data_IF_352809262038
#
_entry.id   IF_352809262038
#
_cell.length_a   1.000
_cell.length_b   1.000
_cell.length_c   1.000
_cell.angle_alpha   90.00
_cell.angle_beta   90.00
_cell.angle_gamma   90.00
#
_symmetry.space_group_name_H-M   'P 1'
#
loop_
_entity.id
_entity.type
_entity.pdbx_description
1 polymer ?
#
# COMPACT_ATOMS: atom_id res chain seq x y z
N UNK A 1 3.47 17.19 7.40
CA UNK A 1 2.70 16.49 6.58
C UNK A 1 3.63 15.01 6.91
N UNK A 2 2.90 13.76 7.04
CA UNK A 2 3.19 12.47 6.84
C UNK A 2 2.54 12.24 5.66
N UNK A 3 3.84 11.62 5.32
CA UNK A 3 3.98 11.04 3.41
C UNK A 3 3.71 9.45 3.88
N UNK A 4 2.79 9.12 3.28
CA UNK A 4 2.92 7.62 3.70
C UNK A 4 1.88 6.63 2.82
N UNK A 5 2.63 5.42 2.58
CA UNK A 5 1.88 4.60 1.69
C UNK A 5 1.32 3.71 2.54
N UNK A 6 0.22 3.03 2.33
CA UNK A 6 -0.27 2.04 3.87
C UNK A 6 -0.80 0.42 2.82
N UNK A 7 -0.35 -0.66 3.50
CA UNK A 7 -1.06 -1.43 2.67
C UNK A 7 -1.82 -2.23 3.55
N UNK A 8 -2.86 -2.23 3.33
CA UNK A 8 -3.99 -2.41 4.25
C UNK A 8 -4.72 -4.21 4.12
N UNK A 9 -4.39 -4.86 4.89
CA UNK A 9 -5.23 -6.23 4.14
C UNK A 9 -6.66 -6.35 4.90
N UNK A 10 -7.67 -6.98 3.68
CA UNK A 10 -8.54 -6.38 3.13
C UNK A 10 -9.27 -7.76 4.21
N UNK A 11 -10.56 -7.31 4.96
CA UNK A 11 -11.17 -7.94 6.03
C UNK A 11 -11.91 -8.85 5.31
N UNK A 12 -11.89 -10.06 6.07
CA UNK A 12 -12.82 -11.02 5.14
C UNK A 12 -12.07 -12.02 3.55
N UNK A 13 -11.49 -11.47 3.29
CA UNK A 13 -10.76 -11.88 1.63
C UNK A 13 -8.97 -12.09 2.07
N UNK A 14 -8.70 -13.38 2.00
CA UNK A 14 -7.93 -14.04 2.79
C UNK A 14 -6.35 -13.82 1.53
N UNK A 15 -5.27 -13.32 2.00
CA UNK A 15 -4.16 -12.76 1.33
C UNK A 15 -4.47 -11.66 -0.03
N UNK A 16 -5.50 -10.67 0.04
CA UNK A 16 -5.59 -9.69 -0.47
C UNK A 16 -5.62 -8.16 0.43
N UNK A 17 -5.20 -6.99 0.05
CA UNK A 17 -4.71 -5.91 0.48
C UNK A 17 -5.33 -4.85 -0.62
N UNK A 18 -5.57 -3.88 0.03
CA UNK A 18 -5.62 -2.31 -0.29
C UNK A 18 -4.12 -1.77 -0.41
N UNK A 19 -4.53 -0.38 -1.06
CA UNK A 19 -3.24 0.54 -1.11
C UNK A 19 -4.25 1.63 -0.73
N UNK A 20 -3.49 2.41 0.57
CA UNK A 20 -4.13 3.86 0.74
C UNK A 20 -2.81 4.48 0.88
N UNK A 21 -3.27 5.70 0.23
CA UNK A 21 -1.84 6.69 -0.01
C UNK A 21 -2.17 8.34 0.91
N UNK A 22 -1.06 9.05 1.44
CA UNK A 22 -1.20 9.85 2.23
C UNK A 22 -0.32 10.82 2.10
N UNK A 23 -0.72 12.31 1.50
CA UNK A 23 -0.20 13.12 1.28
C UNK A 23 1.09 12.98 -0.45
N UNK A 24 2.30 12.80 -0.52
CA UNK A 24 2.44 13.45 -1.74
C UNK A 24 2.37 11.94 -2.51
N UNK A 25 2.10 11.03 -2.18
CA UNK A 25 1.23 9.45 -1.96
C UNK A 25 0.07 9.48 -2.90
N UNK A 26 -0.94 10.53 -2.54
CA UNK A 26 -2.00 10.76 -3.33
C UNK A 26 -1.67 11.22 -4.71
N UNK A 27 -1.18 11.72 -4.90
CA UNK A 27 -0.52 12.10 -6.79
C UNK A 27 -0.27 11.59 -7.38
N UNK A 28 0.21 9.97 -7.21
CA UNK A 28 0.47 9.01 -7.82
C UNK A 28 -1.22 8.34 -8.76
N UNK A 29 -1.96 8.58 -8.27
CA UNK A 29 -3.34 8.08 -9.14
C UNK A 29 -4.00 6.84 -8.97
N UNK A 30 -3.68 6.33 -8.20
CA UNK A 30 -4.19 4.76 -7.90
C UNK A 30 -5.37 5.34 -7.59
N UNK A 31 -6.60 5.25 -8.21
CA UNK A 31 -8.07 5.22 -8.20
C UNK A 31 -8.79 3.78 -6.93
N UNK A 32 -9.30 4.64 -5.43
CA UNK A 32 -9.98 3.83 -4.90
C UNK A 32 -10.91 2.22 -5.06
N UNK A 33 -10.89 1.80 -6.42
CA UNK A 33 -11.91 1.01 -6.60
C UNK A 33 -11.60 -0.53 -6.89
N UNK A 34 -10.23 -0.91 -6.76
CA UNK A 34 -9.57 -2.03 -7.49
C UNK A 34 -8.61 -3.15 -6.65
N UNK A 35 -7.98 -2.72 -5.79
CA UNK A 35 -6.87 -2.86 -5.18
C UNK A 35 -7.22 -4.65 -4.44
N UNK A 36 -7.50 -5.19 -4.93
CA UNK A 36 -7.73 -7.14 -4.60
C UNK A 36 -6.20 -7.18 -5.15
N UNK A 37 -5.14 -6.51 -4.17
CA UNK A 37 -3.85 -7.11 -4.81
C UNK A 37 -3.14 -8.49 -3.96
N UNK A 38 -2.24 -8.69 -4.17
CA UNK A 38 -1.25 -9.83 -3.58
C UNK A 38 -0.49 -8.92 -2.38
N UNK A 39 -0.12 -9.60 -1.35
CA UNK A 39 1.13 -9.59 -0.59
C UNK A 39 2.30 -8.81 -1.56
N UNK A 40 2.54 -8.99 -2.57
CA UNK A 40 3.68 -9.43 -3.80
C UNK A 40 3.24 -7.75 -4.19
N UNK A 41 2.48 -7.80 -5.08
CA UNK A 41 2.17 -6.56 -5.79
C UNK A 41 1.88 -5.20 -5.06
N UNK A 42 1.10 -5.50 -3.45
CA UNK A 42 1.06 -4.09 -2.55
C UNK A 42 2.14 -4.06 -2.12
N UNK A 43 3.01 -4.66 -1.87
CA UNK A 43 4.40 -3.93 -1.38
C UNK A 43 5.20 -3.27 -2.55
N UNK A 44 5.23 -4.41 -3.74
CA UNK A 44 6.10 -3.56 -5.30
C UNK A 44 5.65 -1.88 -5.67
N UNK A 45 4.48 -2.33 -5.45
CA UNK A 45 3.51 -0.35 -6.01
C UNK A 45 4.01 0.38 -4.59
N UNK A 46 3.62 -0.42 -3.39
CA UNK A 46 4.05 0.45 -2.46
C UNK A 46 5.51 1.26 -2.05
N UNK A 47 6.51 0.21 -2.62
CA UNK A 47 7.83 0.14 -2.68
C UNK A 47 7.84 1.81 -3.61
N UNK A 48 7.79 1.17 -5.08
CA UNK A 48 7.32 2.38 -6.03
C UNK A 48 6.92 3.40 -5.84
N UNK A 49 6.04 3.66 -5.04
CA UNK A 49 5.72 5.41 -4.75
C UNK A 49 6.12 5.91 -3.62
N UNK A 50 6.67 4.89 -2.61
CA UNK A 50 7.61 5.66 -1.99
C UNK A 50 9.00 5.69 -1.96
N UNK A 51 9.49 4.98 -3.12
CA UNK A 51 10.45 5.68 -3.51
C UNK A 51 10.78 7.12 -4.26
N UNK A 52 9.56 7.13 -5.51
CA UNK A 52 9.20 8.31 -6.12
C UNK A 52 8.93 9.49 -5.35
N UNK A 53 7.98 9.49 -4.06
CA UNK A 53 7.24 10.50 -3.24
C UNK A 53 7.63 10.70 -1.88
N UNK A 54 9.26 9.74 -1.34
CA UNK A 54 9.79 10.18 -0.47
C UNK A 54 9.24 9.88 0.66
N UNK A 55 7.93 8.51 0.20
CA UNK A 55 6.72 8.12 1.28
C UNK A 55 7.36 6.71 2.18
N UNK A 56 6.76 6.82 3.29
CA UNK A 56 7.12 5.83 4.32
C UNK A 56 5.72 4.72 3.92
N UNK A 57 6.26 2.96 4.03
CA UNK A 57 5.36 2.37 3.56
C UNK A 57 4.75 1.85 5.15
N UNK A 58 3.89 1.38 5.32
CA UNK A 58 3.00 1.09 6.74
C UNK A 58 1.84 -0.20 6.32
N UNK A 59 2.07 -1.32 7.27
CA UNK A 59 1.55 -2.39 7.20
C UNK A 59 0.07 -2.49 7.94
N UNK A 60 -0.52 -2.52 7.37
CA UNK A 60 -2.35 -2.47 8.52
C UNK A 60 -2.67 -3.84 8.41
N UNK A 61 -2.58 -4.91 9.30
CA UNK A 61 -3.10 -6.52 9.21
C UNK A 61 -1.70 -7.16 9.29
N UNK A 62 -1.72 -8.37 8.40
CA UNK A 62 -0.74 -9.23 8.37
C UNK A 62 0.37 -8.83 7.46
N UNK A 63 1.17 -8.15 8.71
CA UNK A 63 2.48 -7.94 7.54
C UNK A 63 3.54 -9.84 6.94
N UNK A 64 3.57 -10.09 5.79
CA UNK A 64 4.18 -10.93 5.42
C UNK A 64 5.70 -11.12 5.77
N UNK A 65 6.28 -12.19 6.29
CA UNK A 65 7.77 -12.58 7.32
C UNK A 65 9.27 -12.38 5.83
N UNK A 66 8.61 -12.04 4.54
CA UNK A 66 9.60 -11.48 3.67
C UNK A 66 9.51 -10.24 3.74
N UNK A 67 8.36 -9.47 3.94
CA UNK A 67 8.94 -7.37 4.13
C UNK A 67 9.79 -7.58 5.38
#
# INVERSE_FOLDING_TARGET
MQDLVIIHEMDGEDELYSLHFIGKAEDYGFSDESDYLTAVDAHEIAAEVARETDSQIKWEGTKPSWC
#
